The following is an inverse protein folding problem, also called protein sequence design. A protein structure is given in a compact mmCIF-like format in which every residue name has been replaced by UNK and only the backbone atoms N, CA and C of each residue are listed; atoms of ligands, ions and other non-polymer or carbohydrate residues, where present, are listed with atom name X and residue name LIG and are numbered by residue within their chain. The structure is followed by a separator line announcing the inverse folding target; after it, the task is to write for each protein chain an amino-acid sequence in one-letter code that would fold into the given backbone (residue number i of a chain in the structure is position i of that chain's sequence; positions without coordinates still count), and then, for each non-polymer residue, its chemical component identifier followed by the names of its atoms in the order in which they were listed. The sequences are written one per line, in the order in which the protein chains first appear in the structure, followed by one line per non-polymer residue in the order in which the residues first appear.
data_IF_731699155686
#
_entry.id   IF_731699155686
#
_cell.length_a   1.000
_cell.length_b   1.000
_cell.length_c   1.000
_cell.angle_alpha   90.00
_cell.angle_beta   90.00
_cell.angle_gamma   90.00
#
_symmetry.space_group_name_H-M   'P 1'
#
loop_
_entity.id
_entity.type
_entity.pdbx_description
1 polymer ?
#
# COMPACT_ATOMS: atom_id res chain seq x y z
N UNK A 1 1.99 -70.08 -16.46
CA UNK A 1 2.75 -70.51 -17.57
C UNK A 1 3.98 -69.74 -18.19
N UNK A 2 5.13 -70.40 -17.99
CA UNK A 2 6.03 -70.78 -18.58
C UNK A 2 6.04 -69.45 -20.48
N UNK A 3 7.44 -69.17 -20.41
CA UNK A 3 8.41 -69.48 -20.48
C UNK A 3 9.95 -68.61 -20.09
N UNK A 4 10.95 -68.88 -19.67
CA UNK A 4 12.43 -67.96 -19.91
C UNK A 4 12.71 -69.63 -20.98
N UNK A 5 13.93 -68.98 -22.00
CA UNK A 5 14.53 -69.49 -22.38
C UNK A 5 15.79 -68.29 -23.14
N UNK A 6 16.95 -68.16 -22.13
CA UNK A 6 17.47 -68.01 -23.12
C UNK A 6 18.87 -68.81 -21.77
N UNK A 7 19.90 -69.80 -22.33
CA UNK A 7 21.02 -70.35 -21.87
C UNK A 7 22.40 -70.03 -21.93
N UNK A 8 23.20 -70.44 -22.00
CA UNK A 8 24.76 -70.42 -21.97
C UNK A 8 25.89 -69.18 -21.58
N UNK A 9 26.58 -69.19 -20.87
CA UNK A 9 27.96 -69.34 -20.67
C UNK A 9 28.64 -68.80 -20.90
N UNK A 10 30.14 -68.07 -20.73
CA UNK A 10 30.87 -68.59 -19.50
C UNK A 10 31.89 -67.75 -19.40
N UNK A 11 32.17 -67.35 -18.46
CA UNK A 11 34.07 -67.35 -18.17
C UNK A 11 33.60 -66.84 -16.32
N UNK A 12 34.48 -67.62 -15.71
CA UNK A 12 34.65 -67.61 -13.77
C UNK A 12 35.74 -66.98 -13.92
N UNK A 13 35.81 -65.84 -13.15
CA UNK A 13 36.21 -64.84 -12.51
C UNK A 13 36.53 -64.35 -10.99
N UNK A 14 37.30 -65.64 -10.01
CA UNK A 14 36.59 -65.79 -8.64
C UNK A 14 37.20 -64.20 -7.98
N UNK A 15 36.78 -63.80 -7.14
CA UNK A 15 37.18 -62.63 -5.92
C UNK A 15 37.94 -61.21 -6.25
N UNK A 16 36.60 -60.54 -6.64
CA UNK A 16 36.44 -59.17 -6.39
C UNK A 16 34.96 -58.52 -6.12
N UNK A 17 34.75 -58.23 -4.84
CA UNK A 17 33.65 -57.35 -4.72
C UNK A 17 33.44 -56.26 -4.65
N UNK A 18 33.38 -56.23 -6.24
CA UNK A 18 32.56 -54.58 -6.65
C UNK A 18 31.55 -54.03 -5.25
N UNK A 19 32.21 -53.38 -4.63
CA UNK A 19 30.57 -52.73 -3.83
C UNK A 19 30.73 -51.85 -4.68
N UNK A 20 29.42 -51.99 -5.28
CA UNK A 20 28.56 -50.40 -6.25
C UNK A 20 28.33 -49.43 -4.72
N UNK A 21 28.91 -48.56 -4.75
CA UNK A 21 29.00 -47.26 -3.80
C UNK A 21 27.39 -46.53 -4.66
N UNK A 22 26.23 -47.10 -4.60
CA UNK A 22 24.91 -46.41 -4.58
C UNK A 22 25.19 -44.76 -4.74
N UNK A 23 24.88 -44.22 -5.57
CA UNK A 23 24.82 -42.53 -5.21
C UNK A 23 23.32 -42.29 -4.53
N UNK A 24 24.01 -42.18 -3.08
CA UNK A 24 22.27 -41.65 -1.99
C UNK A 24 22.23 -40.36 -2.80
N UNK A 25 21.38 -40.26 -3.42
CA UNK A 25 20.24 -39.33 -3.88
C UNK A 25 19.70 -38.19 -2.51
N UNK A 26 20.61 -37.51 -1.49
CA UNK A 26 19.93 -37.58 -0.69
C UNK A 26 18.62 -36.28 -0.94
N UNK A 27 17.69 -36.50 -1.11
CA UNK A 27 16.70 -36.33 -1.51
C UNK A 27 15.86 -34.99 -0.27
N UNK A 28 16.90 -33.77 -0.04
CA UNK A 28 16.44 -32.70 0.95
C UNK A 28 14.29 -32.37 0.19
N UNK A 29 13.57 -33.04 0.80
CA UNK A 29 12.27 -32.46 1.28
C UNK A 29 11.94 -31.59 1.24
N UNK A 30 12.07 -30.18 1.02
CA UNK A 30 11.75 -28.72 0.85
C UNK A 30 10.59 -28.98 2.02
N UNK A 31 10.51 -27.74 2.30
CA UNK A 31 8.94 -27.55 3.50
C UNK A 31 8.37 -26.46 2.17
N UNK A 32 7.20 -26.80 2.74
CA UNK A 32 5.84 -25.86 1.75
C UNK A 32 6.14 -24.71 2.12
N UNK A 33 6.42 -23.49 1.09
CA UNK A 33 6.30 -22.65 1.41
C UNK A 33 5.06 -21.81 1.40
N UNK A 34 4.15 -21.40 2.34
CA UNK A 34 2.81 -21.15 2.15
C UNK A 34 3.15 -19.31 1.74
N UNK A 35 3.35 -18.79 0.22
CA UNK A 35 3.13 -17.59 -0.06
C UNK A 35 1.53 -17.16 0.48
N UNK A 36 1.48 -16.23 1.42
CA UNK A 36 0.38 -15.57 1.46
C UNK A 36 0.71 -13.99 1.36
N UNK A 37 -0.35 -13.95 -0.09
CA UNK A 37 -0.01 -12.38 -0.67
C UNK A 37 -1.05 -12.07 0.54
N UNK A 38 0.12 -10.98 1.25
CA UNK A 38 -0.83 -9.31 2.12
C UNK A 38 -0.87 -9.35 0.83
N UNK A 39 -2.53 -8.63 0.49
CA UNK A 39 -1.88 -7.50 -0.51
C UNK A 39 -2.48 -6.28 0.55
N UNK A 40 -1.29 -5.84 0.68
CA UNK A 40 -1.22 -3.94 1.34
C UNK A 40 -2.26 -3.23 0.53
N UNK A 41 -3.14 -3.06 1.01
CA UNK A 41 -4.44 -2.61 0.40
C UNK A 41 -3.60 -0.58 0.75
N UNK A 42 -2.92 -0.14 0.41
CA UNK A 42 -2.70 1.27 0.74
C UNK A 42 -3.15 2.37 0.20
N UNK A 43 -4.48 1.90 -0.23
CA UNK A 43 -5.81 2.61 -0.47
C UNK A 43 -6.98 1.71 -0.65
N UNK A 44 -7.75 2.33 0.68
CA UNK A 44 -9.50 2.10 0.66
C UNK A 44 -10.15 2.90 0.66
N UNK A 45 -11.83 2.45 1.73
CA UNK A 45 -12.74 3.06 2.17
C UNK A 45 -12.59 3.28 3.68
N UNK A 46 -13.55 4.29 4.02
CA UNK A 46 -13.23 4.43 6.04
C UNK A 46 -14.63 3.43 6.03
N UNK A 47 -14.19 3.48 7.16
CA UNK A 47 -15.59 2.65 7.76
C UNK A 47 -16.68 3.42 8.20
N UNK A 48 -17.43 3.11 8.24
CA UNK A 48 -19.25 3.77 8.29
C UNK A 48 -19.13 4.40 9.52
N UNK A 49 -18.91 4.15 10.78
CA UNK A 49 -18.73 4.78 12.01
C UNK A 49 -17.70 4.47 12.11
N UNK A 50 -17.09 5.26 13.25
CA UNK A 50 -15.47 5.45 13.90
C UNK A 50 -16.26 6.28 15.09
N UNK A 51 -16.59 5.73 16.73
CA UNK A 51 -16.28 6.23 17.70
C UNK A 51 -18.27 7.36 17.42
N UNK A 52 -17.82 8.86 17.24
CA UNK A 52 -18.89 10.07 16.92
C UNK A 52 -18.59 9.97 15.71
N UNK A 53 -17.66 9.83 15.12
CA UNK A 53 -17.30 10.32 13.22
C UNK A 53 -18.06 9.30 12.70
N UNK A 54 -19.05 9.90 11.41
CA UNK A 54 -20.35 9.05 10.53
C UNK A 54 -19.61 9.57 9.21
N UNK A 55 -19.04 8.22 8.29
CA UNK A 55 -18.96 8.55 6.97
C UNK A 55 -19.50 8.28 5.94
N UNK A 56 -20.88 7.33 6.63
CA UNK A 56 -21.98 6.65 6.17
C UNK A 56 -22.40 7.30 5.21
N UNK A 57 -23.03 7.02 4.33
CA UNK A 57 -23.19 7.84 2.67
C UNK A 57 -22.61 9.28 2.13
N UNK A 58 -21.08 9.32 2.58
CA UNK A 58 -20.47 10.51 2.16
C UNK A 58 -18.97 9.38 1.40
N UNK A 59 -18.72 9.57 0.62
CA UNK A 59 -17.45 9.38 -0.33
C UNK A 59 -15.62 9.54 0.30
N UNK A 60 -15.82 8.32 0.98
CA UNK A 60 -14.71 8.49 1.93
C UNK A 60 -13.66 7.53 1.68
N UNK A 61 -12.27 7.96 1.52
CA UNK A 61 -11.18 7.61 1.21
C UNK A 61 -10.26 7.45 2.20
N UNK A 62 -9.30 6.61 2.36
CA UNK A 62 -8.16 6.26 3.24
C UNK A 62 -6.67 5.79 2.34
N UNK A 63 -5.87 6.38 2.83
CA UNK A 63 -4.70 6.10 1.85
C UNK A 63 -4.07 5.89 3.53
N UNK A 64 -2.79 4.16 3.31
CA UNK A 64 -2.24 4.12 4.30
C UNK A 64 -0.60 4.63 3.69
N UNK A 65 0.11 5.36 5.04
CA UNK A 65 1.16 5.50 4.35
C UNK A 65 2.97 4.70 4.64
N UNK A 66 2.02 3.34 5.19
CA UNK A 66 3.14 2.62 5.37
C UNK A 66 3.60 1.95 3.80
N UNK A 67 2.18 1.52 3.26
CA UNK A 67 2.48 0.75 1.89
C UNK A 67 2.82 1.52 1.04
N UNK A 68 2.85 2.79 1.33
CA UNK A 68 2.93 4.08 0.11
C UNK A 68 4.19 3.75 -0.47
N UNK A 69 4.56 3.76 -1.63
CA UNK A 69 5.99 3.53 -2.51
C UNK A 69 6.39 4.88 -2.89
N UNK A 70 6.09 6.24 -2.55
CA UNK A 70 6.68 7.66 -2.90
C UNK A 70 7.77 8.23 -2.25
N UNK A 71 7.72 9.32 -2.51
CA UNK A 71 9.13 10.40 -1.91
C UNK A 71 7.96 11.01 -0.94
N UNK A 72 8.21 10.17 0.59
CA UNK A 72 7.89 10.99 1.77
C UNK A 72 8.39 11.97 1.88
N UNK A 73 9.40 12.38 2.00
CA UNK A 73 10.39 13.23 2.72
C UNK A 73 10.01 14.62 1.70
N UNK A 74 9.85 14.76 0.48
CA UNK A 74 9.47 15.88 -0.65
C UNK A 74 7.85 16.08 -0.70
N UNK A 75 7.10 15.44 0.49
CA UNK A 75 5.57 15.45 0.36
C UNK A 75 4.59 15.66 -0.94
N UNK A 76 5.14 15.01 -2.30
CA UNK A 76 4.62 15.20 -3.48
C UNK A 76 3.68 15.23 -3.57
N UNK A 77 2.28 15.90 -3.68
CA UNK A 77 0.93 15.81 -3.84
C UNK A 77 0.70 14.87 -4.94
N UNK A 78 1.07 15.18 -6.11
CA UNK A 78 0.79 14.45 -7.04
C UNK A 78 0.92 12.54 -6.64
N UNK A 79 1.94 12.31 -6.18
CA UNK A 79 2.28 10.64 -6.13
C UNK A 79 1.03 10.33 -4.64
N UNK A 80 1.30 11.35 -3.40
CA UNK A 80 0.56 10.51 -2.52
C UNK A 80 -1.07 10.48 -2.83
N UNK A 81 -1.70 11.92 -3.46
CA UNK A 81 -3.43 11.70 -3.09
C UNK A 81 -3.52 11.42 -5.12
N UNK A 82 -2.85 10.88 -5.92
CA UNK A 82 -3.50 11.06 -7.23
C UNK A 82 -3.94 9.44 -7.31
N UNK A 83 -4.07 8.76 -6.55
CA UNK A 83 -5.08 7.54 -6.04
C UNK A 83 -6.45 7.40 -5.89
N UNK A 84 -6.61 8.76 -4.98
CA UNK A 84 -7.98 9.14 -4.98
C UNK A 84 -8.83 9.77 -6.01
N UNK A 85 -9.97 9.60 -6.45
CA UNK A 85 -11.04 9.69 -7.45
C UNK A 85 -11.23 11.56 -7.14
N UNK A 86 -11.60 12.27 -8.12
CA UNK A 86 -11.76 13.06 -8.31
C UNK A 86 -11.40 14.78 -7.28
N UNK A 87 -10.09 14.34 -6.98
CA UNK A 87 -9.33 15.33 -6.96
C UNK A 87 -8.53 16.03 -7.91
N UNK A 88 -8.64 17.23 -7.85
CA UNK A 88 -7.25 18.47 -8.58
C UNK A 88 -6.49 18.59 -7.94
N UNK A 89 -4.87 18.14 -8.45
CA UNK A 89 -4.03 18.48 -7.82
C UNK A 89 -2.85 19.05 -8.94
N UNK A 90 -2.26 20.45 -7.64
CA UNK A 90 -1.66 21.42 -8.63
C UNK A 90 0.23 20.72 -8.05
N UNK A 91 0.83 20.74 -8.40
CA UNK A 91 2.19 20.83 -8.16
C UNK A 91 2.88 22.10 -8.12
N UNK A 92 2.97 23.15 -7.18
CA UNK A 92 3.18 24.16 -7.08
C UNK A 92 4.30 24.74 -7.15
N UNK A 93 5.43 23.83 -6.16
CA UNK A 93 6.66 24.14 -4.99
C UNK A 93 7.87 22.88 -4.94
N UNK A 94 7.44 21.69 -5.77
CA UNK A 94 8.47 20.68 -5.73
C UNK A 94 8.96 20.25 -4.04
N UNK A 95 9.18 21.12 -3.43
CA UNK A 95 9.73 21.27 -1.78
C UNK A 95 8.38 20.44 -0.93
N UNK A 96 7.14 20.64 -1.40
CA UNK A 96 6.20 19.78 -0.61
C UNK A 96 5.34 20.57 0.31
N UNK A 97 5.85 21.49 0.70
CA UNK A 97 5.57 22.89 1.86
C UNK A 97 4.07 23.26 1.87
N UNK A 98 3.88 23.18 0.80
CA UNK A 98 2.32 23.70 0.15
C UNK A 98 1.18 22.63 -0.31
N UNK A 99 0.07 21.95 0.52
CA UNK A 99 -0.56 21.10 -0.75
C UNK A 99 -1.36 22.13 -1.44
N UNK A 100 -1.57 21.54 -2.69
CA UNK A 100 -2.27 22.46 -4.12
C UNK A 100 -3.19 21.00 -3.89
N UNK A 101 -4.59 20.99 -3.37
CA UNK A 101 -5.58 20.01 -3.76
C UNK A 101 -6.48 20.46 -3.78
N UNK A 102 -7.37 20.49 -5.00
CA UNK A 102 -9.03 21.06 -5.03
C UNK A 102 -9.89 19.79 -5.23
N UNK A 103 -11.30 19.89 -4.99
CA UNK A 103 -12.36 18.74 -5.10
C UNK A 103 -13.33 19.35 -5.66
N UNK A 104 -14.15 18.03 -6.90
CA UNK A 104 -15.21 18.56 -7.66
C UNK A 104 -14.90 19.66 -8.47
N UNK A 105 -13.68 19.82 -8.87
CA UNK A 105 -13.56 20.89 -10.06
C UNK A 105 -12.88 22.44 -9.45
N UNK A 106 -13.10 22.72 -8.14
CA UNK A 106 -12.62 23.86 -7.70
C UNK A 106 -10.72 23.93 -7.98
N UNK A 107 -10.55 24.98 -7.80
CA UNK A 107 -9.26 25.44 -7.27
C UNK A 107 -8.69 24.68 -6.69
N UNK A 108 -7.89 24.20 -7.04
CA UNK A 108 -6.75 23.20 -5.87
C UNK A 108 -5.54 24.61 -5.10
N UNK A 109 -5.47 25.06 -5.90
CA UNK A 109 -4.53 26.44 -5.36
C UNK A 109 -4.83 26.77 -3.94
N UNK A 110 -3.47 26.07 -2.83
CA UNK A 110 -3.37 26.40 -1.79
C UNK A 110 -4.36 25.72 -0.59
N UNK A 111 -5.23 24.68 -1.30
CA UNK A 111 -5.65 23.75 -0.30
C UNK A 111 -7.16 24.68 0.12
N UNK A 112 -7.41 25.97 -0.56
CA UNK A 112 -8.44 26.60 0.25
C UNK A 112 -9.39 26.48 0.24
N UNK A 113 -10.13 25.54 -0.33
CA UNK A 113 -11.11 25.01 -0.95
C UNK A 113 -11.61 23.60 0.39
N UNK A 114 -10.76 23.07 1.17
CA UNK A 114 -10.73 21.71 2.04
C UNK A 114 -10.22 22.55 3.79
N UNK A 115 -10.73 21.96 4.47
CA UNK A 115 -10.56 21.60 5.80
C UNK A 115 -9.57 20.53 5.82
N UNK A 116 -8.51 21.38 6.03
CA UNK A 116 -7.26 19.96 6.34
C UNK A 116 -7.39 20.16 8.56
N UNK A 117 -7.13 18.43 8.51
CA UNK A 117 -7.09 17.88 10.06
C UNK A 117 -5.67 17.37 10.57
N UNK A 118 -5.35 17.02 11.24
CA UNK A 118 -4.55 16.44 11.91
C UNK A 118 -5.20 15.82 13.47
N UNK A 119 -5.35 14.13 13.63
CA UNK A 119 -5.93 14.12 14.64
C UNK A 119 -7.21 14.24 14.87
N UNK A 120 -7.83 14.92 14.16
CA UNK A 120 -9.42 15.56 14.35
C UNK A 120 -9.06 16.90 15.09
N UNK A 121 -8.24 17.16 15.05
CA UNK A 121 -8.31 19.12 15.18
C UNK A 121 -7.32 19.85 13.66
N UNK A 122 -8.06 21.22 13.61
CA UNK A 122 -8.12 21.93 12.53
C UNK A 122 -6.12 22.43 12.59
N UNK A 123 -5.58 22.75 11.76
CA UNK A 123 -4.38 22.91 11.23
C UNK A 123 -4.43 24.01 10.43
N UNK A 124 -5.69 24.45 10.08
CA UNK A 124 -5.86 25.54 9.13
C UNK A 124 -5.33 27.14 10.25
N UNK A 125 -4.42 28.18 10.04
CA UNK A 125 -4.71 28.96 10.69
C UNK A 125 -5.64 30.07 10.31
N UNK A 126 -6.57 29.88 10.16
CA UNK A 126 -8.32 30.73 9.83
C UNK A 126 -8.81 29.86 8.78
N UNK A 127 -10.08 30.83 8.95
CA UNK A 127 -11.48 29.70 8.03
C UNK A 127 -11.45 30.54 6.81
N UNK A 128 -10.69 31.55 6.44
CA UNK A 128 -10.83 32.57 5.33
C UNK A 128 -9.76 33.54 4.99
N UNK A 129 -8.48 33.35 5.41
CA UNK A 129 -7.92 34.69 5.09
C UNK A 129 -6.41 34.00 4.49
N UNK A 130 -5.53 33.14 4.67
CA UNK A 130 -4.45 32.85 4.24
C UNK A 130 -4.04 31.48 4.25
N UNK A 131 -4.37 30.86 3.26
CA UNK A 131 -4.02 29.27 2.51
C UNK A 131 -2.47 29.13 2.77
N UNK A 132 -1.78 30.19 2.28
CA UNK A 132 -0.18 30.02 2.56
C UNK A 132 0.10 30.01 3.46
N UNK A 133 -0.05 30.21 4.84
CA UNK A 133 0.54 29.86 5.98
C UNK A 133 -0.02 29.10 6.75
N UNK A 134 -1.23 27.75 6.02
CA UNK A 134 -0.92 27.03 6.81
C UNK A 134 0.11 25.14 6.78
N UNK A 135 0.48 25.38 7.61
CA UNK A 135 1.64 24.17 7.30
C UNK A 135 0.80 22.88 7.06
N UNK A 136 1.73 22.08 6.77
CA UNK A 136 1.27 20.76 6.01
C UNK A 136 2.32 19.87 6.69
N UNK A 137 2.08 19.45 7.55
CA UNK A 137 2.59 17.94 7.93
C UNK A 137 3.62 17.07 6.61
N UNK A 138 4.51 16.69 6.69
CA UNK A 138 4.83 16.01 5.77
C UNK A 138 4.67 14.60 5.83
N UNK A 139 4.71 13.71 4.72
CA UNK A 139 3.88 12.28 4.66
C UNK A 139 4.68 11.58 5.65
N UNK A 140 6.03 11.57 5.63
CA UNK A 140 6.67 11.43 7.01
C UNK A 140 6.03 10.71 7.97
N UNK A 141 5.62 12.18 8.25
CA UNK A 141 5.28 11.67 10.06
C UNK A 141 3.65 11.15 10.46
N UNK A 142 3.29 11.06 9.44
CA UNK A 142 1.81 10.43 9.22
C UNK A 142 1.54 9.49 8.49
N UNK A 143 0.66 8.32 9.79
CA UNK A 143 0.21 7.45 9.57
C UNK A 143 -0.40 6.99 8.46
N UNK A 144 -1.60 7.28 8.36
CA UNK A 144 -2.72 7.83 7.15
C UNK A 144 -3.06 8.95 7.00
N UNK A 145 -3.87 9.03 5.78
CA UNK A 145 -4.49 10.67 5.11
C UNK A 145 -5.65 9.90 4.82
N UNK A 146 -6.61 10.81 5.36
CA UNK A 146 -8.26 10.25 5.27
C UNK A 146 -8.79 11.11 4.64
N UNK A 147 -9.75 10.95 3.39
CA UNK A 147 -9.71 12.27 2.80
C UNK A 147 -11.45 11.68 2.52
N UNK A 148 -12.45 12.79 2.97
CA UNK A 148 -14.00 12.88 3.33
C UNK A 148 -14.40 13.65 2.53
N UNK A 149 -14.78 13.42 1.24
CA UNK A 149 -15.74 14.47 0.27
C UNK A 149 -17.41 14.11 0.13
N UNK A 150 -17.96 15.59 0.34
CA UNK A 150 -19.40 15.79 0.19
C UNK A 150 -19.98 16.87 1.23
N UNK A 151 -21.19 16.60 1.83
CA UNK A 151 -21.54 17.67 3.02
C UNK A 151 -21.24 16.73 4.16
N UNK A 152 -19.81 17.37 4.56
CA UNK A 152 -19.18 17.19 6.05
C UNK A 152 -19.59 18.00 6.88
N UNK A 153 -20.03 19.09 7.03
CA UNK A 153 -20.08 20.28 7.57
C UNK A 153 -21.17 20.38 8.73
N UNK A 154 -21.96 18.78 8.85
CA UNK A 154 -21.74 18.92 10.54
C UNK A 154 -21.93 18.24 11.19
N UNK A 155 -20.24 17.66 10.70
CA UNK A 155 -19.74 17.05 12.01
C UNK A 155 -18.30 18.07 11.91
N UNK A 156 -17.76 18.93 11.21
CA UNK A 156 -16.40 19.37 10.89
C UNK A 156 -16.63 21.00 10.29
N UNK A 157 -18.40 21.45 10.65
CA UNK A 157 -17.59 22.95 10.42
C UNK A 157 -17.66 23.28 8.75
N UNK A 158 -17.52 24.89 9.08
CA UNK A 158 -16.67 25.29 7.80
C UNK A 158 -15.45 25.43 7.86
#
# INVERSE_FOLDING_TARGET
MRYMVFRICLMVCLGLSLSLSGWSQDTTVLKEVKVVDKSNADFGSMSQVDGMRVTAGKKSEVILLDGLTVNKATNNTRQVYGKVAGLNIFENDGSGLQLSIGGRGLDPNRTSNFNVRQNGYDISADALGYPESYYTPPAEALKKIEIIKGAASLQFGT
#
